data_IF_699482734371
#
_entry.id   IF_699482734371
#
_cell.length_a   1.000
_cell.length_b   1.000
_cell.length_c   1.000
_cell.angle_alpha   90.00
_cell.angle_beta   90.00
_cell.angle_gamma   90.00
#
_symmetry.space_group_name_H-M   'P 1'
#
loop_
_entity.id
_entity.type
_entity.pdbx_description
1 polymer ?
#
# COMPACT_ATOMS: atom_id res chain seq x y z
N UNK A 1 7.11 16.06 -13.39
CA UNK A 1 5.50 15.76 -13.77
C UNK A 1 4.66 16.65 -14.25
N UNK A 2 4.75 17.92 -15.19
CA UNK A 2 3.77 18.39 -15.66
C UNK A 2 2.30 19.12 -15.10
N UNK A 3 1.80 18.52 -14.56
CA UNK A 3 0.20 18.43 -14.24
C UNK A 3 -0.83 19.45 -13.05
N UNK A 4 0.34 20.30 -12.50
CA UNK A 4 -0.23 21.03 -11.76
C UNK A 4 0.49 22.39 -12.38
N UNK A 5 -1.10 23.44 -13.17
CA UNK A 5 -0.71 24.42 -13.12
C UNK A 5 -0.08 25.49 -12.45
N UNK A 6 -0.21 25.62 -10.74
CA UNK A 6 0.63 26.46 -9.97
C UNK A 6 1.45 25.96 -9.40
N UNK A 7 2.50 24.87 -9.58
CA UNK A 7 3.65 24.14 -9.99
C UNK A 7 3.59 23.25 -7.89
N UNK A 8 1.59 23.17 -7.94
CA UNK A 8 2.03 22.33 -6.81
C UNK A 8 2.88 21.28 -6.71
N UNK A 9 3.41 20.81 -5.31
CA UNK A 9 4.37 19.43 -5.53
C UNK A 9 3.51 18.21 -5.43
N UNK A 10 4.08 16.96 -6.08
CA UNK A 10 3.74 15.71 -5.94
C UNK A 10 3.17 15.45 -4.18
N UNK A 11 2.62 13.94 -4.05
CA UNK A 11 2.92 13.90 -2.80
C UNK A 11 3.83 13.87 -1.72
N UNK A 12 4.25 14.36 -0.99
CA UNK A 12 5.28 14.43 0.14
C UNK A 12 4.68 13.74 1.35
N UNK A 13 5.65 13.26 1.97
CA UNK A 13 5.63 12.85 3.88
C UNK A 13 4.95 13.91 4.58
N UNK A 14 5.10 15.11 4.23
CA UNK A 14 5.27 16.20 5.29
C UNK A 14 3.69 17.00 5.01
N UNK A 15 2.96 16.21 4.48
CA UNK A 15 1.40 16.89 3.97
C UNK A 15 0.75 16.16 5.48
N UNK A 16 0.46 17.29 6.13
CA UNK A 16 -0.86 16.89 7.24
C UNK A 16 -2.58 17.18 6.68
N UNK A 17 -2.87 16.62 7.78
CA UNK A 17 -4.64 15.86 7.46
C UNK A 17 -4.98 17.55 8.14
N UNK A 18 -6.01 17.68 7.31
CA UNK A 18 -6.43 18.71 7.76
C UNK A 18 -7.19 19.24 9.25
N UNK A 19 -6.35 19.80 9.90
CA UNK A 19 -7.26 20.65 11.19
C UNK A 19 -7.23 19.11 12.21
N UNK A 20 -5.61 18.47 12.03
CA UNK A 20 -5.35 17.52 13.02
C UNK A 20 -4.16 17.75 13.58
N UNK A 21 -4.04 18.32 14.87
CA UNK A 21 -2.36 18.84 15.45
C UNK A 21 -2.32 16.92 16.79
N UNK A 22 -3.20 16.35 16.81
CA UNK A 22 -3.33 15.16 17.52
C UNK A 22 -3.21 14.00 16.34
N UNK A 23 -2.31 12.44 16.48
CA UNK A 23 -2.15 11.04 15.57
C UNK A 23 -3.60 11.05 16.03
N UNK A 24 -4.22 10.39 14.48
CA UNK A 24 -5.26 9.84 14.65
C UNK A 24 -5.33 8.36 15.59
N UNK A 25 -6.20 7.41 15.80
CA UNK A 25 -6.15 5.96 16.30
C UNK A 25 -5.43 5.26 16.13
N UNK A 26 -4.28 5.43 14.92
CA UNK A 26 -3.32 4.45 14.47
C UNK A 26 -2.25 5.38 14.54
N UNK A 27 -1.89 6.41 15.42
CA UNK A 27 -0.74 7.26 15.49
C UNK A 27 -0.37 8.21 14.18
N UNK A 28 -1.28 8.26 12.88
CA UNK A 28 -0.97 9.11 12.12
C UNK A 28 -1.42 10.05 11.69
N UNK A 29 -0.22 10.95 11.70
CA UNK A 29 -0.70 12.24 11.14
C UNK A 29 -0.54 12.66 9.83
N UNK A 30 -0.08 12.10 8.69
CA UNK A 30 0.31 12.28 7.41
C UNK A 30 -0.54 11.58 6.66
N UNK A 31 -1.22 11.65 5.39
CA UNK A 31 -2.16 10.65 4.82
C UNK A 31 -1.41 9.51 4.19
N UNK A 32 -1.34 8.91 3.79
CA UNK A 32 -0.90 7.52 3.39
C UNK A 32 -1.00 8.18 1.47
N UNK A 33 -0.42 7.63 0.85
CA UNK A 33 -0.42 7.61 -0.46
C UNK A 33 -1.53 7.35 -1.49
N UNK A 34 -2.25 6.26 -0.75
CA UNK A 34 -3.81 6.17 -1.67
C UNK A 34 -4.63 7.22 -1.37
N UNK A 35 -4.65 7.00 0.37
CA UNK A 35 -5.41 8.79 0.45
C UNK A 35 -5.39 9.96 0.06
N UNK A 36 -4.26 10.39 -0.05
CA UNK A 36 -3.75 11.06 -1.09
C UNK A 36 -4.29 11.53 -2.45
N UNK A 37 -4.21 10.13 -2.74
CA UNK A 37 -4.42 10.34 -4.37
C UNK A 37 -5.61 9.88 -4.54
N UNK A 38 -6.51 9.17 -3.62
CA UNK A 38 -7.91 9.11 -3.57
C UNK A 38 -8.87 10.06 -3.51
N UNK A 39 -7.89 10.83 -2.59
CA UNK A 39 -8.69 12.66 -2.50
C UNK A 39 -8.47 13.39 -3.74
N UNK A 40 -7.54 13.09 -4.11
CA UNK A 40 -7.27 14.10 -5.54
C UNK A 40 -7.95 13.55 -6.66
N UNK A 41 -8.29 12.05 -7.07
CA UNK A 41 -9.26 11.96 -8.06
C UNK A 41 -11.00 12.15 -7.85
N UNK A 42 -11.07 12.25 -6.21
CA UNK A 42 -12.49 12.23 -6.00
C UNK A 42 -13.51 13.54 -6.47
N UNK A 43 -14.10 13.17 -7.97
CA UNK A 43 -14.99 13.76 -8.07
C UNK A 43 -16.46 14.69 -7.12
N UNK A 44 -15.80 15.96 -7.00
CA UNK A 44 -16.71 17.03 -6.20
C UNK A 44 -17.57 18.08 -7.05
N UNK A 45 -18.82 18.27 -6.45
CA UNK A 45 -19.67 19.22 -7.37
C UNK A 45 -19.16 20.94 -6.88
N UNK A 46 -18.81 21.12 -5.98
CA UNK A 46 -18.38 22.07 -5.48
C UNK A 46 -16.66 22.48 -5.99
N UNK A 47 -15.90 22.18 -6.61
CA UNK A 47 -14.95 22.50 -7.12
C UNK A 47 -14.36 21.65 -8.27
N UNK A 48 -13.68 22.96 -9.36
CA UNK A 48 -12.81 22.58 -10.79
C UNK A 48 -11.92 21.71 -10.97
N UNK A 49 -12.34 20.44 -10.66
CA UNK A 49 -11.43 19.11 -10.65
C UNK A 49 -10.88 18.97 -12.60
N UNK A 50 -9.70 20.07 -11.79
CA UNK A 50 -8.90 20.40 -13.50
C UNK A 50 -8.34 19.09 -13.71
N UNK A 51 -7.65 18.20 -12.89
CA UNK A 51 -6.99 17.03 -12.72
C UNK A 51 -7.75 15.97 -13.73
N UNK A 52 -9.01 15.68 -13.10
CA UNK A 52 -10.34 14.75 -14.06
C UNK A 52 -10.70 15.04 -15.55
N UNK A 53 -10.77 16.74 -15.79
CA UNK A 53 -10.80 17.48 -16.73
C UNK A 53 -9.62 17.18 -17.96
N UNK A 54 -8.34 16.92 -17.15
CA UNK A 54 -6.97 16.77 -18.18
C UNK A 54 -7.12 15.29 -18.62
N UNK A 55 -8.09 15.03 -19.71
CA UNK A 55 -7.65 13.88 -20.59
C UNK A 55 -6.34 12.95 -20.57
N UNK A 56 -5.54 13.25 -21.04
CA UNK A 56 -4.21 12.10 -21.10
C UNK A 56 -3.29 12.44 -20.51
N UNK A 57 -3.26 13.50 -19.58
CA UNK A 57 -2.81 14.02 -18.68
C UNK A 57 -2.88 13.22 -17.17
N UNK A 58 -4.35 13.06 -16.86
CA UNK A 58 -5.15 12.30 -16.14
C UNK A 58 -4.79 11.08 -16.03
N UNK A 59 -4.63 10.58 -17.17
CA UNK A 59 -4.08 8.98 -17.75
C UNK A 59 -2.53 8.92 -17.12
N UNK A 60 -1.89 9.70 -17.58
CA UNK A 60 -0.11 9.63 -16.99
C UNK A 60 -0.45 9.78 -15.30
N UNK A 61 -1.55 10.64 -15.05
CA UNK A 61 -1.27 11.18 -13.07
C UNK A 61 -1.86 9.79 -12.55
N UNK A 62 -2.56 8.92 -13.24
CA UNK A 62 -3.38 7.41 -12.90
C UNK A 62 -2.35 6.49 -12.86
N UNK A 63 -1.42 6.56 -14.07
CA UNK A 63 -0.31 5.25 -13.77
C UNK A 63 0.88 5.48 -13.54
N UNK A 64 1.15 6.93 -13.02
CA UNK A 64 2.35 7.26 -12.11
C UNK A 64 1.95 7.55 -10.41
N UNK A 65 0.74 7.67 -10.72
CA UNK A 65 0.16 7.46 -9.24
C UNK A 65 0.43 6.01 -8.31
N UNK A 66 -0.15 5.31 -9.29
CA UNK A 66 -0.53 3.78 -8.99
C UNK A 66 1.32 3.17 -9.24
N UNK A 67 1.98 3.54 -9.84
CA UNK A 67 3.48 3.15 -9.67
C UNK A 67 4.08 3.38 -8.54
N UNK A 68 3.33 4.51 -7.95
CA UNK A 68 3.96 4.94 -6.47
C UNK A 68 3.45 4.21 -5.53
N UNK A 69 2.35 4.00 -5.92
CA UNK A 69 2.15 2.97 -4.12
C UNK A 69 2.55 1.25 -4.79
N UNK A 70 2.30 0.70 -5.57
CA UNK A 70 3.37 -0.37 -6.04
C UNK A 70 4.83 -0.49 -5.66
N UNK A 71 5.03 0.92 -5.85
CA UNK A 71 6.63 0.60 -5.37
C UNK A 71 7.13 1.13 -3.91
N UNK A 72 6.19 1.55 -3.31
CA UNK A 72 6.00 1.35 -1.79
C UNK A 72 6.01 0.05 -1.33
N UNK A 73 5.09 -0.68 -2.33
CA UNK A 73 4.17 -2.07 -1.58
C UNK A 73 5.49 -3.10 -1.51
N UNK A 74 6.34 -2.65 -3.05
CA UNK A 74 7.36 -3.53 -3.49
C UNK A 74 9.12 -3.59 -2.51
N UNK A 75 8.95 -2.26 -2.18
CA UNK A 75 9.89 -1.27 -1.39
C UNK A 75 9.67 -2.22 0.39
N UNK A 76 8.41 -2.19 0.38
CA UNK A 76 7.95 -3.27 1.95
C UNK A 76 8.36 -4.43 2.50
N UNK A 77 8.13 -5.34 0.80
CA UNK A 77 8.51 -6.58 0.78
C UNK A 77 10.04 -6.87 0.59
N UNK A 78 10.27 -5.80 -0.34
CA UNK A 78 12.46 -5.92 0.30
C UNK A 78 13.10 -5.80 1.26
N UNK A 79 12.20 -4.75 2.19
CA UNK A 79 13.20 -4.52 3.26
C UNK A 79 12.53 -5.67 4.50
N UNK A 80 11.69 -6.11 4.37
CA UNK A 80 10.83 -7.21 5.60
C UNK A 80 10.90 -8.56 5.15
N UNK A 81 11.37 -8.83 4.22
CA UNK A 81 12.09 -9.90 3.85
C UNK A 81 12.61 -11.31 4.49
N UNK A 82 13.63 -10.29 5.38
CA UNK A 82 14.16 -11.32 7.19
C UNK A 82 13.46 -11.56 7.94
N UNK A 83 12.08 -10.82 7.82
CA UNK A 83 11.19 -11.07 8.92
C UNK A 83 10.14 -12.14 8.24
N UNK A 84 9.76 -12.04 6.94
CA UNK A 84 9.03 -12.81 6.36
C UNK A 84 9.79 -14.16 6.09
N UNK A 85 10.71 -14.30 5.95
CA UNK A 85 11.96 -15.66 5.70
C UNK A 85 11.47 -16.51 7.27
N UNK A 86 11.53 -15.77 8.24
CA UNK A 86 11.80 -16.56 9.81
C UNK A 86 9.99 -16.85 9.97
N UNK A 87 9.40 -15.73 9.60
CA UNK A 87 7.73 -16.49 9.69
C UNK A 87 7.74 -17.43 8.78
N UNK A 88 8.01 -17.47 7.49
CA UNK A 88 8.10 -19.51 6.30
C UNK A 88 8.46 -20.17 7.24
N UNK A 89 10.08 -19.86 8.11
CA UNK A 89 10.68 -21.21 8.39
C UNK A 89 10.15 -21.27 10.19
N UNK A 90 9.36 -20.60 10.67
CA UNK A 90 8.59 -21.19 11.53
C UNK A 90 7.32 -21.65 11.39
N UNK A 91 6.57 -21.46 10.74
CA UNK A 91 5.09 -21.81 9.70
C UNK A 91 5.80 -23.19 9.16
N UNK A 92 6.88 -23.36 8.64
CA UNK A 92 7.96 -24.88 8.12
C UNK A 92 7.56 -25.80 9.46
N UNK A 93 7.90 -25.21 10.46
CA UNK A 93 8.28 -26.13 11.48
C UNK A 93 7.08 -26.70 11.96
N UNK A 94 6.46 -25.98 12.25
CA UNK A 94 4.89 -25.71 12.79
C UNK A 94 4.18 -27.35 11.59
N UNK A 95 4.09 -27.01 10.48
CA UNK A 95 3.61 -27.64 9.63
C UNK A 95 4.12 -29.34 9.85
N UNK A 96 5.80 -29.71 10.37
CA UNK A 96 6.33 -30.61 10.08
C UNK A 96 5.78 -31.35 11.47
N UNK A 97 5.54 -30.58 12.92
CA UNK A 97 4.89 -30.92 13.85
C UNK A 97 3.52 -31.39 14.04
N UNK A 98 2.62 -31.30 12.74
CA UNK A 98 1.34 -31.44 12.63
C UNK A 98 1.29 -32.80 11.59
N UNK A 99 2.98 -33.50 11.02
CA UNK A 99 2.74 -34.52 10.81
C UNK A 99 2.59 -34.44 9.41
N UNK A 100 2.87 -33.54 8.39
CA UNK A 100 2.45 -33.54 7.15
C UNK A 100 3.65 -33.99 6.50
N UNK A 101 3.42 -35.55 6.16
CA UNK A 101 4.76 -36.17 5.51
C UNK A 101 4.92 -35.83 4.49
N UNK A 102 4.28 -35.37 3.79
CA UNK A 102 4.07 -35.01 1.78
C UNK A 102 4.35 -33.47 1.64
N UNK A 103 5.91 -33.73 1.09
CA UNK A 103 6.56 -32.21 0.99
C UNK A 103 6.13 -31.02 -0.21
N UNK A 104 4.97 -31.82 -0.73
CA UNK A 104 3.97 -31.24 -1.93
C UNK A 104 2.99 -30.47 -1.76
N UNK A 105 1.98 -31.21 -0.64
CA UNK A 105 0.82 -30.49 0.50
C UNK A 105 1.56 -29.82 1.13
N UNK A 106 2.72 -29.67 1.88
CA UNK A 106 3.19 -28.84 2.64
C UNK A 106 3.60 -27.26 2.10
N UNK A 107 4.44 -27.76 0.83
CA UNK A 107 4.63 -26.46 -0.11
C UNK A 107 3.44 -25.94 -0.22
N UNK A 108 2.39 -26.61 -0.92
CA UNK A 108 0.99 -25.58 -0.80
C UNK A 108 0.49 -25.00 0.11
N UNK A 109 0.26 -25.66 1.29
CA UNK A 109 -0.64 -24.90 2.33
C UNK A 109 0.38 -23.81 2.64
N UNK A 110 2.19 -23.77 2.90
CA UNK A 110 2.72 -22.63 3.08
C UNK A 110 2.84 -21.46 2.20
N UNK A 111 2.50 -21.73 0.86
CA UNK A 111 2.08 -20.77 -0.03
C UNK A 111 0.47 -20.09 0.13
N UNK A 112 0.14 -20.66 0.87
CA UNK A 112 -1.47 -20.47 1.02
C UNK A 112 -1.47 -19.52 2.50
N UNK A 113 -0.98 -20.01 3.47
CA UNK A 113 -0.40 -19.29 4.29
C UNK A 113 -0.02 -17.96 4.58
N UNK A 114 1.20 -17.84 3.49
CA UNK A 114 2.05 -17.11 3.31
C UNK A 114 0.96 -15.77 3.04
N UNK A 115 0.45 -16.15 1.61
CA UNK A 115 -0.43 -15.28 1.40
C UNK A 115 -1.53 -14.38 1.60
N UNK A 116 -2.34 -15.32 3.15
CA UNK A 116 -2.75 -15.04 4.07
C UNK A 116 -2.22 -14.23 4.61
N UNK A 117 -0.97 -14.52 5.19
CA UNK A 117 -0.08 -13.84 6.21
C UNK A 117 0.44 -12.12 5.38
N UNK A 118 0.42 -11.99 4.18
CA UNK A 118 0.98 -10.86 3.12
C UNK A 118 -0.66 -10.15 2.83
N UNK A 119 -1.51 -11.06 3.09
CA UNK A 119 -2.98 -9.98 2.96
C UNK A 119 -3.43 -9.92 4.40
N UNK A 120 -3.44 -10.01 5.00
CA UNK A 120 -3.35 -9.95 6.20
C UNK A 120 -2.69 -8.09 6.91
N UNK A 121 -1.23 -8.47 6.65
CA UNK A 121 -0.26 -7.13 7.00
C UNK A 121 -0.74 -6.64 5.59
N UNK A 122 -1.69 -6.47 4.52
CA UNK A 122 -2.03 -5.47 3.87
C UNK A 122 -3.32 -4.76 4.97
N UNK A 123 -4.58 -5.62 5.38
CA UNK A 123 -5.56 -5.04 6.30
C UNK A 123 -4.64 -4.10 7.53
N UNK A 124 -3.71 -4.59 7.76
CA UNK A 124 -3.11 -3.94 9.30
C UNK A 124 -1.83 -2.31 8.56
N UNK A 125 -2.33 -2.26 7.33
CA UNK A 125 -1.70 -1.32 6.89
C UNK A 125 -2.37 -0.17 6.14
N UNK A 126 -3.92 -1.12 5.77
CA UNK A 126 -5.13 -0.30 4.97
C UNK A 126 -6.12 0.54 6.26
N UNK A 127 -5.78 -0.27 7.32
CA UNK A 127 -6.37 0.50 8.52
C UNK A 127 -5.25 1.02 8.89
#
# INVERSE_FOLDING_TARGET
MLLFPYAEDGFRLDILYRGVEEPDSKGQITPTMREFFGYRIQYRTNEISLILRSRKLFQQFLVDSYTMVENKRLNYIRFNQPTLHVALYGDLVEAAQEGTEDASVMGTVLLFRLLLRVTSIKCNIIN
#
